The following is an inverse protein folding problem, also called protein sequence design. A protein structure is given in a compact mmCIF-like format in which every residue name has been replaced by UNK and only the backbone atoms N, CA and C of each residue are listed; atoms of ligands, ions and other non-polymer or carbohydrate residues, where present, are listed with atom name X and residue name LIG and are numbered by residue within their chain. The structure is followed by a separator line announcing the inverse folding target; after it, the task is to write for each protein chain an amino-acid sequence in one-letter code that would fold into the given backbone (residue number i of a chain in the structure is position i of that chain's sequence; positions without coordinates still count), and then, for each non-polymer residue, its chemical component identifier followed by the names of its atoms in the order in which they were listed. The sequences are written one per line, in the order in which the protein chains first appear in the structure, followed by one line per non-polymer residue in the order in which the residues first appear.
data_IF_065439857752
#
_entry.id   IF_065439857752
#
_cell.length_a   1.000
_cell.length_b   1.000
_cell.length_c   1.000
_cell.angle_alpha   90.00
_cell.angle_beta   90.00
_cell.angle_gamma   90.00
#
_symmetry.space_group_name_H-M   'P 1'
#
loop_
_entity.id
_entity.type
_entity.pdbx_description
1 polymer ?
#
# COMPACT_ATOMS: atom_id res chain seq x y z
N UNK A 1 -67.00 -2.84 48.54
CA UNK A 1 -67.55 -3.56 48.31
C UNK A 1 -66.95 -4.41 46.84
N UNK A 2 -65.91 -5.37 47.04
CA UNK A 2 -65.59 -6.14 46.03
C UNK A 2 -66.25 -7.15 45.60
N UNK A 3 -66.45 -7.71 44.15
CA UNK A 3 -67.27 -8.81 43.75
C UNK A 3 -66.96 -8.94 42.21
N UNK A 4 -66.33 -9.13 41.78
CA UNK A 4 -65.79 -10.37 40.72
C UNK A 4 -66.95 -10.52 39.76
N UNK A 5 -66.88 -10.93 38.26
CA UNK A 5 -67.30 -11.83 37.85
C UNK A 5 -66.19 -11.65 36.07
N UNK A 6 -65.94 -13.20 35.55
CA UNK A 6 -65.52 -13.80 34.85
C UNK A 6 -66.28 -13.27 33.44
N UNK A 7 -65.34 -13.23 32.12
CA UNK A 7 -65.76 -13.57 30.42
C UNK A 7 -65.02 -13.82 30.02
N UNK A 8 -64.80 -15.41 29.29
CA UNK A 8 -63.77 -16.04 28.31
C UNK A 8 -64.49 -15.18 26.75
N UNK A 9 -63.78 -14.95 26.15
CA UNK A 9 -64.30 -15.25 24.37
C UNK A 9 -63.52 -16.08 23.59
N UNK A 10 -63.26 -16.56 22.65
CA UNK A 10 -62.52 -17.40 21.73
C UNK A 10 -61.65 -16.91 20.44
N UNK A 11 -60.47 -17.40 20.15
CA UNK A 11 -60.44 -17.81 18.96
C UNK A 11 -60.76 -17.01 17.43
N UNK A 12 -60.32 -16.93 16.74
CA UNK A 12 -60.35 -16.88 14.99
C UNK A 12 -59.13 -17.00 14.87
N UNK A 13 -58.73 -18.01 13.91
CA UNK A 13 -58.09 -18.26 12.66
C UNK A 13 -58.39 -17.69 11.16
N UNK A 14 -57.77 -16.85 10.62
CA UNK A 14 -58.29 -16.90 8.77
C UNK A 14 -56.88 -16.55 8.12
N UNK A 15 -56.26 -17.87 7.91
CA UNK A 15 -55.43 -17.64 6.63
C UNK A 15 -55.87 -17.53 5.25
N UNK A 16 -54.75 -16.58 4.77
CA UNK A 16 -55.36 -16.87 3.45
C UNK A 16 -54.14 -16.56 2.11
N UNK A 17 -53.47 -17.60 1.01
CA UNK A 17 -52.73 -17.29 0.41
C UNK A 17 -53.51 -15.85 -0.34
N UNK A 18 -51.98 -15.44 -1.54
CA UNK A 18 -52.17 -15.36 -3.07
C UNK A 18 -50.97 -14.80 -3.09
N UNK A 19 -50.62 -15.44 -4.02
CA UNK A 19 -49.24 -15.36 -5.40
C UNK A 19 -48.59 -13.90 -5.50
N UNK A 20 -47.09 -13.53 -5.73
CA UNK A 20 -46.08 -13.92 -6.85
C UNK A 20 -46.34 -13.65 -8.57
N UNK A 21 -47.07 -12.25 -8.68
CA UNK A 21 -46.95 -12.02 -10.17
C UNK A 21 -46.85 -10.51 -9.82
N UNK A 22 -45.33 -9.80 -9.51
CA UNK A 22 -45.46 -8.37 -9.97
C UNK A 22 -43.92 -8.26 -10.21
N UNK A 23 -43.33 -8.56 -10.83
CA UNK A 23 -41.73 -8.29 -11.45
C UNK A 23 -41.50 -8.49 -12.84
N UNK A 24 -42.06 -8.45 -14.09
CA UNK A 24 -42.36 -8.29 -15.15
C UNK A 24 -42.98 -7.51 -16.16
N UNK A 25 -42.67 -6.41 -15.43
CA UNK A 25 -43.35 -5.31 -16.42
C UNK A 25 -42.26 -4.04 -16.49
N UNK A 26 -41.35 -3.91 -16.43
CA UNK A 26 -40.16 -3.01 -16.88
C UNK A 26 -39.36 -3.48 -17.61
N UNK A 27 -38.89 -4.27 -18.44
CA UNK A 27 -38.34 -4.12 -19.40
C UNK A 27 -39.05 -4.39 -20.99
N UNK A 28 -39.37 -3.05 -21.40
CA UNK A 28 -40.11 -3.23 -22.48
C UNK A 28 -40.51 -1.07 -22.84
N UNK A 29 -39.63 -0.66 -22.75
CA UNK A 29 -39.95 0.82 -23.82
C UNK A 29 -38.43 1.09 -23.70
N UNK A 30 -38.43 2.16 -25.01
CA UNK A 30 -36.99 2.63 -25.45
C UNK A 30 -36.02 2.03 -25.65
N UNK A 31 -37.05 1.28 -26.73
CA UNK A 31 -36.00 0.66 -28.28
C UNK A 31 -36.62 1.36 -29.56
N UNK A 32 -36.18 2.37 -29.79
CA UNK A 32 -36.32 2.97 -31.53
C UNK A 32 -35.85 4.80 -31.44
N UNK A 33 -34.78 4.68 -32.19
CA UNK A 33 -34.37 5.74 -32.98
C UNK A 33 -33.23 5.57 -33.38
N UNK A 34 -33.56 5.40 -34.92
CA UNK A 34 -32.45 4.94 -35.96
C UNK A 34 -31.96 6.03 -36.00
N UNK A 35 -30.51 6.23 -36.94
CA UNK A 35 -29.92 6.04 -37.78
C UNK A 35 -29.45 7.96 -38.30
N UNK A 36 -28.06 8.30 -37.99
CA UNK A 36 -27.33 9.21 -40.01
C UNK A 36 -25.74 8.94 -39.82
N UNK A 37 -25.28 8.36 -40.70
CA UNK A 37 -23.92 8.52 -41.33
C UNK A 37 -23.77 9.84 -41.35
N UNK A 38 -22.27 9.92 -41.47
CA UNK A 38 -21.81 10.66 -42.65
C UNK A 38 -20.15 11.28 -41.91
N UNK A 39 -19.01 10.60 -42.90
CA UNK A 39 -17.74 10.79 -43.08
C UNK A 39 -17.54 11.68 -44.09
N UNK A 40 -16.97 13.12 -44.07
CA UNK A 40 -15.64 12.74 -45.47
C UNK A 40 -14.42 13.38 -44.07
N UNK A 41 -13.16 12.87 -45.21
CA UNK A 41 -12.61 12.70 -46.11
C UNK A 41 -11.75 13.68 -46.54
N UNK A 42 -10.25 13.59 -46.65
CA UNK A 42 -9.55 14.01 -47.76
C UNK A 42 -8.56 15.27 -47.03
N UNK A 43 -6.97 14.65 -47.29
CA UNK A 43 -5.73 15.30 -47.56
C UNK A 43 -5.60 16.85 -47.19
N UNK A 44 -3.94 16.76 -46.67
CA UNK A 44 -2.71 16.80 -47.26
C UNK A 44 -2.13 18.27 -47.74
N UNK A 45 -1.31 18.48 -46.43
CA UNK A 45 -0.29 19.55 -47.25
C UNK A 45 0.58 19.39 -46.30
N UNK A 46 2.27 18.93 -46.35
CA UNK A 46 3.05 19.00 -46.12
C UNK A 46 3.98 19.97 -46.34
N UNK A 47 4.57 20.85 -45.81
CA UNK A 47 5.32 22.02 -46.45
C UNK A 47 6.65 22.06 -46.12
N UNK A 48 7.42 21.36 -47.31
CA UNK A 48 9.07 21.36 -46.70
C UNK A 48 9.30 22.69 -47.24
N UNK A 49 10.37 23.34 -46.53
CA UNK A 49 11.46 24.23 -46.81
C UNK A 49 12.63 24.18 -46.04
N UNK A 50 13.58 23.79 -47.48
CA UNK A 50 15.03 23.89 -47.53
C UNK A 50 16.28 25.22 -47.31
N UNK A 51 17.19 24.87 -46.59
CA UNK A 51 17.95 25.44 -47.20
C UNK A 51 18.30 26.57 -47.11
N UNK A 52 19.54 27.44 -46.40
CA UNK A 52 20.48 28.07 -47.04
C UNK A 52 21.48 28.43 -46.07
N UNK A 53 22.85 27.33 -45.87
CA UNK A 53 23.98 28.00 -45.55
C UNK A 53 25.10 28.93 -46.53
N UNK A 54 25.55 29.66 -45.41
CA UNK A 54 26.23 30.60 -46.04
C UNK A 54 28.02 30.69 -45.25
N UNK A 55 28.71 30.03 -45.66
CA UNK A 55 30.08 30.12 -44.86
C UNK A 55 31.10 30.46 -46.08
N UNK A 56 31.19 31.99 -45.71
CA UNK A 56 32.22 32.54 -45.98
C UNK A 56 33.74 32.66 -45.22
N UNK A 57 34.68 32.48 -46.18
CA UNK A 57 36.26 32.26 -46.16
C UNK A 57 36.88 32.93 -46.50
N UNK A 58 37.74 33.44 -45.14
CA UNK A 58 39.42 34.19 -45.56
C UNK A 58 39.27 35.21 -44.23
N UNK A 59 40.22 35.44 -43.84
CA UNK A 59 41.97 35.05 -44.09
C UNK A 59 42.75 35.72 -42.73
N UNK A 60 43.60 35.07 -42.44
CA UNK A 60 44.62 35.57 -41.29
C UNK A 60 45.01 36.69 -41.28
N UNK A 61 45.78 37.91 -40.55
CA UNK A 61 46.75 38.21 -40.16
C UNK A 61 47.11 38.60 -39.21
N UNK A 62 48.43 38.18 -38.43
CA UNK A 62 48.98 37.89 -36.87
C UNK A 62 49.96 39.06 -36.52
N UNK A 63 49.78 39.09 -35.32
CA UNK A 63 51.43 39.10 -34.63
C UNK A 63 51.01 38.52 -32.55
N UNK A 64 51.23 37.47 -32.97
CA UNK A 64 52.20 37.08 -31.15
C UNK A 64 51.98 37.79 -30.10
N UNK A 65 51.80 36.52 -29.37
CA UNK A 65 52.39 36.11 -27.57
C UNK A 65 51.54 34.93 -27.88
N UNK A 66 52.43 33.67 -27.49
CA UNK A 66 52.79 32.32 -26.92
C UNK A 66 52.90 32.89 -25.72
N UNK A 67 51.91 31.93 -24.76
CA UNK A 67 52.93 31.25 -23.80
C UNK A 67 52.43 29.56 -24.17
N UNK A 68 52.87 28.22 -24.38
CA UNK A 68 53.00 26.89 -24.00
C UNK A 68 51.62 26.19 -23.80
N UNK A 69 51.22 25.89 -25.04
CA UNK A 69 50.35 24.73 -24.53
C UNK A 69 50.88 23.47 -23.68
N UNK A 70 50.77 23.07 -22.31
CA UNK A 70 50.52 21.64 -22.16
C UNK A 70 49.30 21.33 -21.92
N UNK A 71 49.05 20.11 -22.57
CA UNK A 71 47.14 19.47 -22.66
C UNK A 71 46.74 19.78 -20.64
N UNK A 72 45.98 20.29 -20.42
CA UNK A 72 45.40 20.29 -18.95
C UNK A 72 45.09 18.47 -19.06
N UNK A 73 45.10 17.69 -18.17
CA UNK A 73 44.51 16.28 -17.86
C UNK A 73 43.33 16.51 -17.78
N UNK A 74 42.38 15.28 -18.11
CA UNK A 74 41.49 15.01 -18.03
C UNK A 74 40.81 14.57 -16.47
N UNK A 75 41.78 15.18 -15.82
CA UNK A 75 41.47 14.06 -14.36
C UNK A 75 41.43 15.35 -13.44
N UNK A 76 40.33 16.24 -13.12
CA UNK A 76 39.31 17.06 -12.50
C UNK A 76 38.19 17.65 -12.88
N UNK A 77 37.84 16.66 -13.14
CA UNK A 77 36.06 16.46 -12.56
C UNK A 77 35.42 15.80 -12.31
N UNK A 78 35.85 14.52 -11.86
CA UNK A 78 35.35 13.47 -11.78
C UNK A 78 35.47 12.49 -10.27
N UNK A 79 35.14 13.18 -9.13
CA UNK A 79 34.96 11.95 -7.98
C UNK A 79 34.68 13.23 -6.44
N UNK A 80 33.60 13.33 -6.86
CA UNK A 80 32.33 13.24 -5.18
C UNK A 80 32.43 12.27 -4.88
N UNK A 81 32.87 11.42 -4.60
CA UNK A 81 32.41 10.00 -4.26
C UNK A 81 31.48 9.97 -2.93
N UNK A 82 30.19 9.98 -3.20
CA UNK A 82 29.37 10.19 -2.20
C UNK A 82 29.90 8.62 -1.42
N UNK A 83 30.54 8.81 -0.22
CA UNK A 83 30.52 7.94 0.50
C UNK A 83 29.33 6.93 0.90
N UNK A 84 29.61 5.92 0.29
CA UNK A 84 28.36 4.48 0.81
C UNK A 84 28.85 4.89 1.97
N UNK A 85 27.63 5.66 2.80
CA UNK A 85 27.74 5.48 4.45
C UNK A 85 26.81 4.38 4.79
N UNK A 86 27.59 3.48 5.56
CA UNK A 86 27.03 2.34 5.81
C UNK A 86 25.29 2.30 6.69
N UNK A 87 24.64 1.55 6.69
CA UNK A 87 22.94 1.83 7.21
C UNK A 87 23.30 2.63 8.79
N UNK A 88 22.51 3.32 8.58
CA UNK A 88 22.41 3.55 10.60
C UNK A 88 21.63 2.73 10.72
N UNK A 89 22.04 1.77 11.92
CA UNK A 89 21.44 1.25 12.98
C UNK A 89 20.16 0.59 13.06
N UNK A 90 19.54 1.98 12.94
CA UNK A 90 17.84 2.41 13.69
C UNK A 90 17.05 2.91 12.47
N UNK A 91 17.40 2.96 10.82
CA UNK A 91 16.46 2.62 9.53
C UNK A 91 15.46 1.38 9.46
N UNK A 92 13.91 2.02 9.60
CA UNK A 92 13.28 1.40 9.32
C UNK A 92 12.82 0.66 7.86
N UNK A 93 13.71 -0.54 7.59
CA UNK A 93 13.38 -1.40 6.83
C UNK A 93 12.14 -2.13 6.22
N UNK A 94 11.91 -1.32 5.06
CA UNK A 94 10.59 -1.92 4.19
C UNK A 94 10.92 -2.98 3.20
N UNK A 95 10.90 -3.86 3.25
CA UNK A 95 10.81 -5.21 2.08
C UNK A 95 9.97 -4.73 1.24
N UNK A 96 9.49 -4.75 -0.30
CA UNK A 96 8.61 -4.93 -1.09
C UNK A 96 8.69 -5.73 -2.13
N UNK A 97 7.73 -6.79 -2.22
CA UNK A 97 8.12 -7.62 -4.00
C UNK A 97 7.89 -6.75 -5.15
N UNK A 98 8.59 -7.49 -6.36
CA UNK A 98 8.35 -6.89 -7.42
C UNK A 98 6.83 -6.56 -8.22
N UNK A 99 6.22 -7.89 -7.56
CA UNK A 99 4.38 -7.97 -7.64
C UNK A 99 3.57 -6.91 -6.74
N UNK A 100 4.13 -6.62 -5.79
CA UNK A 100 3.50 -5.48 -5.09
C UNK A 100 3.49 -3.70 -5.49
N UNK A 101 5.15 -4.00 -5.72
CA UNK A 101 5.68 -2.26 -6.33
C UNK A 101 5.08 -2.61 -7.84
N UNK A 102 5.16 -2.93 -8.69
CA UNK A 102 4.69 -2.85 -10.00
C UNK A 102 4.05 -4.21 -10.76
N UNK A 103 2.81 -3.15 -11.46
CA UNK A 103 1.67 -4.60 -12.47
C UNK A 103 2.70 -5.28 -12.80
N UNK A 104 2.98 -6.90 -13.22
CA UNK A 104 3.66 -7.64 -13.55
C UNK A 104 2.43 -8.73 -13.81
N UNK A 105 1.53 -8.46 -14.39
CA UNK A 105 0.22 -9.71 -14.19
C UNK A 105 0.40 -10.44 -16.02
N UNK A 106 1.37 -9.70 -17.23
CA UNK A 106 1.48 -9.84 -18.42
C UNK A 106 2.68 -11.27 -18.47
N UNK A 107 3.72 -10.21 -17.45
CA UNK A 107 4.84 -11.28 -17.21
C UNK A 107 4.59 -12.80 -16.59
N UNK A 108 3.79 -12.59 -15.65
CA UNK A 108 3.27 -14.13 -14.75
C UNK A 108 2.21 -14.73 -15.23
N UNK A 109 1.65 -14.35 -16.80
CA UNK A 109 0.62 -15.07 -17.04
C UNK A 109 1.61 -16.18 -18.26
N UNK A 110 2.98 -15.30 -19.11
CA UNK A 110 3.93 -15.94 -19.69
C UNK A 110 4.45 -16.93 -18.46
N UNK A 111 4.95 -16.88 -17.44
CA UNK A 111 5.40 -17.82 -16.51
C UNK A 111 4.76 -18.71 -16.05
N UNK A 112 3.55 -18.61 -15.89
CA UNK A 112 2.81 -19.72 -15.19
C UNK A 112 1.90 -20.80 -16.92
N UNK A 113 2.15 -20.26 -17.93
CA UNK A 113 1.42 -21.09 -18.77
C UNK A 113 3.07 -21.52 -19.95
N UNK A 114 3.99 -20.50 -20.15
CA UNK A 114 4.86 -20.98 -20.92
C UNK A 114 5.97 -21.86 -19.56
N UNK A 115 6.54 -21.34 -18.63
CA UNK A 115 7.41 -21.33 -17.73
C UNK A 115 8.51 -20.41 -17.77
N UNK A 116 9.35 -20.73 -16.94
CA UNK A 116 10.53 -19.62 -16.50
C UNK A 116 11.25 -19.40 -17.53
N UNK A 117 11.81 -20.07 -18.85
CA UNK A 117 12.55 -19.79 -19.92
C UNK A 117 11.74 -18.73 -20.83
N UNK A 118 10.39 -18.85 -20.63
CA UNK A 118 9.82 -18.14 -22.08
C UNK A 118 9.32 -16.73 -21.26
N UNK A 119 9.39 -16.54 -19.97
CA UNK A 119 9.51 -15.56 -18.90
C UNK A 119 10.66 -14.95 -19.03
N UNK A 120 11.47 -15.63 -18.94
CA UNK A 120 12.80 -14.94 -18.90
C UNK A 120 12.99 -13.99 -20.27
N UNK A 121 12.93 -14.56 -21.70
CA UNK A 121 13.06 -14.26 -22.91
C UNK A 121 11.98 -12.92 -22.63
N UNK A 122 10.83 -13.10 -22.67
CA UNK A 122 10.12 -12.11 -22.58
C UNK A 122 10.21 -10.58 -21.45
N UNK A 123 10.98 -10.73 -20.36
CA UNK A 123 11.39 -10.08 -19.57
C UNK A 123 12.91 -8.98 -20.30
N UNK A 124 13.39 -9.77 -20.72
CA UNK A 124 14.71 -9.74 -21.73
C UNK A 124 14.46 -8.27 -22.90
N UNK A 125 13.32 -9.00 -23.71
CA UNK A 125 12.71 -8.49 -24.91
C UNK A 125 11.85 -6.97 -24.43
N UNK A 126 11.71 -7.23 -23.14
CA UNK A 126 10.48 -5.85 -22.55
C UNK A 126 11.90 -5.03 -21.64
N UNK A 127 13.00 -5.09 -21.65
CA UNK A 127 13.45 -4.57 -20.30
C UNK A 127 13.49 -2.88 -20.66
N UNK A 128 13.64 -1.99 -21.80
CA UNK A 128 13.41 -0.77 -21.61
C UNK A 128 11.91 -0.51 -21.85
N UNK A 129 11.03 -1.79 -21.42
CA UNK A 129 9.44 -1.31 -21.54
C UNK A 129 8.65 -0.99 -19.80
N UNK A 130 8.51 0.28 -19.28
CA UNK A 130 8.59 0.77 -17.67
C UNK A 130 7.19 -0.18 -17.49
N UNK A 131 7.48 -0.98 -16.30
CA UNK A 131 6.36 -1.53 -15.72
C UNK A 131 5.72 -0.63 -15.15
N UNK A 132 4.26 -0.79 -15.53
CA UNK A 132 3.09 0.29 -14.45
C UNK A 132 3.07 0.08 -13.40
N UNK A 133 2.74 0.89 -12.67
CA UNK A 133 2.22 1.22 -10.94
C UNK A 133 1.50 0.09 -10.26
N UNK A 134 2.08 -0.78 -9.49
CA UNK A 134 1.68 -1.64 -8.59
C UNK A 134 0.63 -1.13 -7.17
N UNK A 135 0.04 -1.73 -6.28
CA UNK A 135 -0.96 -1.51 -5.54
C UNK A 135 -0.02 -0.89 -4.36
N UNK A 136 1.16 -1.26 -3.85
CA UNK A 136 2.12 -0.62 -2.98
C UNK A 136 2.96 0.34 -3.73
N UNK A 137 2.46 1.03 -4.87
CA UNK A 137 4.04 2.20 -5.78
C UNK A 137 3.42 3.19 -4.71
N UNK A 138 2.31 3.77 -4.89
CA UNK A 138 1.86 4.93 -3.82
C UNK A 138 2.07 4.78 -2.45
N UNK A 139 2.45 4.10 -1.64
CA UNK A 139 2.31 3.68 -0.46
C UNK A 139 4.05 4.42 -0.24
N UNK A 140 4.93 3.36 -1.49
CA UNK A 140 6.72 3.92 -1.49
C UNK A 140 6.63 5.38 -1.39
N UNK A 141 6.07 5.74 -2.38
CA UNK A 141 5.93 6.87 -3.01
C UNK A 141 6.00 8.17 -1.67
N UNK A 142 4.78 7.69 -1.09
CA UNK A 142 4.73 8.71 0.44
C UNK A 142 5.59 8.36 1.14
N UNK A 143 6.29 6.86 1.67
CA UNK A 143 7.14 6.87 3.01
C UNK A 143 8.60 7.73 1.68
N UNK A 144 8.82 7.48 1.32
CA UNK A 144 10.08 8.85 0.28
C UNK A 144 9.70 10.38 0.58
N UNK A 145 8.36 10.67 0.46
CA UNK A 145 7.88 11.84 0.73
C UNK A 145 8.06 12.23 2.30
N UNK A 146 8.01 11.29 3.42
CA UNK A 146 8.22 11.47 4.51
C UNK A 146 9.40 11.30 4.99
N UNK A 147 10.46 10.74 4.19
CA UNK A 147 11.70 10.31 4.21
C UNK A 147 12.56 12.49 3.91
N UNK A 148 12.12 12.92 2.93
CA UNK A 148 12.40 14.27 2.41
C UNK A 148 11.68 14.92 3.69
N UNK A 149 10.57 14.92 4.28
CA UNK A 149 10.23 16.07 5.34
C UNK A 149 11.23 15.45 6.38
N UNK A 150 11.53 14.64 6.51
CA UNK A 150 12.35 14.51 8.04
C UNK A 150 14.03 14.94 7.93
N UNK A 151 14.60 14.83 6.61
CA UNK A 151 15.71 15.79 6.36
C UNK A 151 15.22 17.21 5.95
N UNK A 152 13.79 17.42 5.84
CA UNK A 152 14.09 18.86 6.16
C UNK A 152 13.86 19.68 7.21
N UNK A 153 13.60 19.00 8.44
CA UNK A 153 13.70 19.01 9.75
C UNK A 153 15.07 18.54 10.41
N UNK A 154 16.11 17.83 10.13
CA UNK A 154 16.95 17.24 10.78
C UNK A 154 17.85 16.69 9.53
N UNK A 155 18.31 17.61 8.76
CA UNK A 155 19.41 17.13 8.45
C UNK A 155 20.52 15.87 8.36
N UNK A 156 21.05 15.85 9.31
CA UNK A 156 21.95 14.94 10.06
C UNK A 156 21.01 13.56 10.36
N UNK A 157 19.95 13.40 9.82
CA UNK A 157 18.38 12.57 10.28
C UNK A 157 19.10 10.88 9.17
N UNK A 158 19.22 9.83 9.97
CA UNK A 158 19.58 8.91 9.41
C UNK A 158 18.48 8.04 9.55
N UNK A 159 17.54 7.65 10.88
CA UNK A 159 16.70 7.20 11.00
C UNK A 159 14.95 7.49 10.02
N UNK A 160 15.34 6.93 8.92
CA UNK A 160 14.72 7.13 8.04
C UNK A 160 13.61 5.40 7.55
N UNK A 161 12.58 5.93 6.23
CA UNK A 161 12.61 4.77 5.52
C UNK A 161 13.22 4.07 5.11
N UNK A 162 13.77 2.94 4.48
CA UNK A 162 14.86 2.11 3.94
C UNK A 162 14.08 1.06 2.98
N UNK A 163 14.11 1.31 1.92
CA UNK A 163 13.04 0.53 0.91
C UNK A 163 13.63 -0.32 0.35
N UNK A 164 13.13 -2.16 0.32
CA UNK A 164 13.70 -2.83 -0.26
C UNK A 164 13.85 -3.54 -1.06
N UNK A 165 13.79 -3.62 -2.73
CA UNK A 165 12.84 -4.31 -3.33
C UNK A 165 13.38 -5.74 -3.33
N UNK A 166 12.57 -6.83 -2.77
CA UNK A 166 12.94 -8.03 -2.90
C UNK A 166 11.73 -8.92 -3.76
N UNK A 167 12.67 -9.77 -4.56
CA UNK A 167 11.61 -10.72 -5.64
C UNK A 167 12.37 -12.03 -5.83
N UNK A 168 11.84 -13.14 -6.27
CA UNK A 168 11.73 -14.00 -6.30
C UNK A 168 12.26 -14.40 -7.89
N UNK A 169 12.42 -13.22 -8.61
CA UNK A 169 12.86 -13.53 -10.27
C UNK A 169 14.24 -13.73 -10.15
N UNK A 170 14.50 -14.01 -11.39
CA UNK A 170 15.78 -14.13 -11.92
C UNK A 170 16.14 -12.66 -11.90
N UNK A 171 17.99 -12.69 -11.38
CA UNK A 171 18.44 -11.52 -11.39
C UNK A 171 18.45 -10.87 -13.31
N UNK A 172 18.32 -11.65 -14.15
CA UNK A 172 18.14 -10.77 -15.47
C UNK A 172 16.99 -10.11 -15.89
N UNK A 173 15.76 -10.77 -14.85
CA UNK A 173 14.93 -9.91 -14.52
C UNK A 173 14.97 -8.65 -14.40
N UNK A 174 15.64 -7.96 -13.45
CA UNK A 174 16.65 -7.01 -12.81
C UNK A 174 16.83 -5.83 -13.49
N UNK A 175 17.42 -5.76 -14.71
CA UNK A 175 17.06 -4.72 -15.44
C UNK A 175 15.95 -4.32 -15.55
N UNK A 176 15.17 -4.73 -16.07
CA UNK A 176 13.16 -3.93 -16.43
C UNK A 176 13.40 -3.46 -14.76
N UNK A 177 13.45 -3.56 -13.90
CA UNK A 177 12.96 -3.65 -12.29
C UNK A 177 13.49 -1.99 -12.15
N UNK A 178 15.22 -2.17 -12.32
CA UNK A 178 16.07 -1.34 -12.18
C UNK A 178 15.21 -0.09 -13.00
N UNK A 179 15.08 0.01 -14.53
CA UNK A 179 14.58 0.79 -15.69
C UNK A 179 13.43 1.59 -14.77
N UNK A 180 12.44 0.88 -14.24
CA UNK A 180 11.27 0.86 -13.55
C UNK A 180 11.59 1.70 -12.82
N UNK A 181 12.15 1.91 -11.54
CA UNK A 181 12.45 2.43 -10.77
C UNK A 181 13.55 3.37 -10.58
N UNK A 182 14.48 3.49 -11.35
CA UNK A 182 14.51 5.07 -12.06
C UNK A 182 13.44 5.98 -12.82
N UNK A 183 13.10 5.15 -13.93
CA UNK A 183 12.14 6.03 -14.33
C UNK A 183 11.33 7.21 -13.50
N UNK A 184 10.86 6.03 -12.81
CA UNK A 184 9.97 6.80 -11.97
C UNK A 184 10.35 7.84 -10.52
N UNK A 185 11.39 7.60 -10.70
CA UNK A 185 12.77 8.29 -9.03
C UNK A 185 12.21 7.79 -8.21
N UNK A 186 11.95 6.40 -8.01
CA UNK A 186 12.03 5.61 -6.80
C UNK A 186 13.03 5.58 -6.12
N UNK A 187 13.58 6.10 -4.94
CA UNK A 187 15.02 6.03 -4.07
C UNK A 187 14.77 4.73 -3.47
N UNK A 188 15.29 3.63 -4.06
CA UNK A 188 15.59 2.30 -4.30
C UNK A 188 17.02 1.50 -4.43
N UNK A 189 17.50 1.55 -3.59
CA UNK A 189 19.04 1.35 -3.33
C UNK A 189 19.49 0.12 -3.36
N UNK A 190 18.29 -0.71 -2.66
CA UNK A 190 18.65 -1.93 -2.21
C UNK A 190 17.43 -3.04 -2.94
N UNK A 191 18.29 -4.27 -3.90
CA UNK A 191 17.60 -5.72 -4.68
C UNK A 191 18.25 -6.47 -3.59
N UNK A 192 17.21 -7.52 -3.96
CA UNK A 192 17.68 -8.88 -3.79
C UNK A 192 16.53 -9.57 -4.77
N UNK A 193 17.52 -10.55 -5.23
CA UNK A 193 16.60 -11.47 -6.31
C UNK A 193 17.38 -12.47 -6.41
N UNK A 194 16.35 -13.79 -6.03
CA UNK A 194 16.64 -15.32 -5.40
C UNK A 194 16.21 -15.87 -6.27
N UNK A 195 16.31 -15.98 -7.66
CA UNK A 195 16.10 -16.76 -9.26
C UNK A 195 15.68 -17.98 -8.84
N UNK A 196 14.48 -17.66 -8.63
CA UNK A 196 13.27 -19.03 -7.87
C UNK A 196 12.91 -18.89 -6.40
N UNK A 197 14.06 -19.11 -5.88
CA UNK A 197 13.94 -19.32 -4.36
C UNK A 197 13.22 -18.29 -3.30
N UNK A 198 12.79 -19.25 -2.53
CA UNK A 198 11.83 -18.03 -1.30
C UNK A 198 12.71 -16.96 -1.25
N UNK A 199 12.66 -15.43 -1.16
CA UNK A 199 13.56 -14.28 -0.76
C UNK A 199 12.98 -14.18 1.10
N UNK A 200 12.45 -14.98 1.34
CA UNK A 200 12.29 -14.60 2.69
C UNK A 200 13.28 -14.26 4.05
N UNK A 201 14.12 -15.67 3.82
CA UNK A 201 15.52 -16.37 4.22
C UNK A 201 16.03 -14.86 4.23
N UNK A 202 16.27 -13.84 3.33
CA UNK A 202 16.97 -12.34 3.28
C UNK A 202 16.34 -11.88 4.13
N UNK A 203 15.30 -11.31 4.41
CA UNK A 203 14.56 -10.65 4.82
C UNK A 203 15.41 -10.17 6.67
N UNK A 204 15.79 -11.40 6.88
CA UNK A 204 16.04 -11.66 8.26
C UNK A 204 17.37 -10.65 7.84
N UNK A 205 18.24 -11.14 7.10
CA UNK A 205 19.87 -10.45 6.84
C UNK A 205 19.88 -9.22 6.99
N UNK A 206 18.57 -8.57 5.98
CA UNK A 206 18.30 -7.53 5.64
C UNK A 206 17.74 -6.52 6.92
N UNK A 207 17.40 -7.14 7.89
CA UNK A 207 16.84 -6.53 9.31
C UNK A 207 15.45 -5.74 8.94
N UNK A 208 14.36 -6.46 8.02
CA UNK A 208 13.58 -6.40 7.76
C UNK A 208 12.74 -5.84 8.89
N UNK A 209 11.65 -4.58 9.02
CA UNK A 209 10.65 -4.25 10.12
C UNK A 209 9.64 -4.80 9.63
N UNK A 210 9.57 -4.60 8.23
CA UNK A 210 7.84 -4.81 7.48
C UNK A 210 8.00 -5.72 6.19
N UNK A 211 7.42 -6.57 5.87
CA UNK A 211 7.41 -7.45 4.48
C UNK A 211 5.94 -7.16 3.75
N UNK A 212 5.97 -6.27 2.67
CA UNK A 212 4.92 -6.07 1.90
C UNK A 212 4.95 -7.07 0.19
N UNK A 213 3.94 -7.43 -0.05
CA UNK A 213 3.69 -8.96 -0.89
C UNK A 213 2.73 -8.94 -1.38
N UNK A 214 2.86 -9.07 -2.72
CA UNK A 214 1.44 -9.59 -3.62
C UNK A 214 1.49 -11.00 -3.28
N UNK A 215 1.87 -11.87 -2.59
CA UNK A 215 2.23 -13.51 -2.41
C UNK A 215 1.59 -13.64 -1.21
N UNK A 216 0.66 -14.22 -0.66
CA UNK A 216 0.37 -14.57 0.21
C UNK A 216 1.10 -15.77 0.83
N UNK A 217 1.87 -16.85 0.31
CA UNK A 217 2.31 -18.25 0.92
C UNK A 217 3.69 -17.60 1.38
N UNK A 218 4.96 -16.27 0.57
CA UNK A 218 5.77 -15.83 0.78
C UNK A 218 5.39 -14.97 2.49
N UNK A 219 4.26 -14.09 2.37
CA UNK A 219 4.20 -13.46 3.72
C UNK A 219 3.51 -14.29 5.03
N UNK A 220 3.50 -15.44 4.89
CA UNK A 220 3.23 -16.75 5.78
C UNK A 220 4.37 -16.87 6.07
N UNK A 221 4.94 -17.46 4.86
CA UNK A 221 6.60 -17.99 5.61
C UNK A 221 7.07 -16.70 6.38
N UNK A 222 6.87 -15.75 5.68
CA UNK A 222 7.66 -14.30 6.35
C UNK A 222 7.02 -14.48 8.10
N UNK A 223 6.11 -14.50 8.37
CA UNK A 223 5.11 -14.09 9.33
C UNK A 223 5.92 -15.53 10.98
N UNK A 224 5.37 -16.49 9.75
CA UNK A 224 6.75 -17.69 10.46
C UNK A 224 7.65 -17.64 11.08
N UNK A 225 8.71 -16.83 10.33
CA UNK A 225 10.27 -16.05 10.58
C UNK A 225 10.04 -15.14 12.09
N UNK A 226 8.83 -14.59 12.48
CA UNK A 226 8.98 -13.85 12.92
C UNK A 226 8.79 -12.11 12.35
N UNK A 227 8.92 -11.84 11.05
CA UNK A 227 8.88 -10.87 10.25
C UNK A 227 7.47 -10.14 10.21
N UNK A 228 6.76 -9.01 10.69
CA UNK A 228 5.60 -8.53 10.36
C UNK A 228 5.45 -8.36 8.67
N UNK A 229 4.55 -8.77 8.22
CA UNK A 229 4.10 -8.98 6.87
C UNK A 229 2.75 -8.57 6.88
N UNK A 230 2.87 -8.59 5.21
CA UNK A 230 0.92 -8.31 4.76
C UNK A 230 1.14 -9.03 3.52
N UNK A 231 -0.21 -9.22 2.77
CA UNK A 231 -0.15 -9.24 1.63
C UNK A 231 -1.15 -8.23 0.74
N UNK A 232 -0.31 -7.74 -0.58
CA UNK A 232 -1.13 -6.68 -1.09
C UNK A 232 -1.78 -7.11 -2.28
N UNK A 233 -3.33 -6.20 -1.56
CA UNK A 233 -4.27 -6.58 -3.14
C UNK A 233 -4.72 -5.12 -3.79
N UNK A 234 -4.75 -5.45 -4.83
CA UNK A 234 -4.58 -4.27 -5.95
C UNK A 234 -6.58 -3.55 -5.65
N UNK A 235 -6.64 -2.74 -5.13
CA UNK A 235 -8.32 -2.09 -5.45
C UNK A 235 -8.82 -1.90 -6.74
N UNK A 236 -7.82 -1.79 -7.42
CA UNK A 236 -8.02 -2.03 -9.37
C UNK A 236 -9.07 -0.40 -9.91
N UNK A 237 -8.93 0.35 -9.10
CA UNK A 237 -9.36 1.94 -9.49
C UNK A 237 -8.19 2.60 -9.16
N UNK A 238 -8.08 3.86 -10.16
CA UNK A 238 -6.73 4.45 -9.83
C UNK A 238 -7.54 5.55 -8.93
N UNK A 239 -7.55 5.80 -7.69
CA UNK A 239 -7.97 6.45 -7.40
C UNK A 239 -7.05 7.84 -6.46
N UNK A 240 -7.37 9.17 -6.70
CA UNK A 240 -6.44 10.05 -6.27
C UNK A 240 -5.89 9.82 -4.94
N UNK A 241 -4.79 9.91 -4.62
CA UNK A 241 -3.94 9.59 -3.21
C UNK A 241 -3.84 11.30 -2.84
N UNK A 242 -3.38 11.08 -1.68
CA UNK A 242 -2.59 12.35 -0.94
C UNK A 242 -1.08 12.47 -1.13
N UNK A 243 -0.91 13.52 -2.17
CA UNK A 243 0.85 13.61 -2.35
C UNK A 243 1.78 14.20 -1.21
N UNK A 244 0.70 14.52 -0.17
CA UNK A 244 1.63 15.42 1.42
C UNK A 244 1.36 14.65 2.06
N UNK A 245 0.92 13.32 2.36
CA UNK A 245 0.69 12.64 3.49
C UNK A 245 0.58 11.14 3.39
N UNK A 246 1.51 9.76 3.94
CA UNK A 246 1.59 9.16 4.17
C UNK A 246 -0.09 8.62 4.97
N UNK A 247 -0.90 8.12 4.40
CA UNK A 247 -1.91 7.86 5.49
C UNK A 247 -1.96 6.27 5.18
N UNK A 248 -2.08 6.14 6.73
CA UNK A 248 -1.77 4.74 6.94
C UNK A 248 -3.20 4.09 7.84
N UNK A 249 -4.22 3.53 7.28
CA UNK A 249 -5.40 2.65 8.22
C UNK A 249 -5.35 1.81 8.40
N UNK A 250 -5.60 1.11 9.44
CA UNK A 250 -6.31 -0.21 10.29
C UNK A 250 -6.88 -0.22 10.95
N UNK A 251 -7.74 -1.55 10.83
CA UNK A 251 -8.61 -2.38 12.02
C UNK A 251 -7.89 -2.35 13.12
N UNK A 252 -8.46 -2.18 14.38
CA UNK A 252 -8.30 -2.50 15.04
C UNK A 252 -8.14 -4.38 15.80
N UNK A 253 -8.73 -4.55 15.14
CA UNK A 253 -8.78 -6.00 15.08
C UNK A 253 -7.31 -6.94 15.06
N UNK A 254 -7.12 -6.79 13.37
CA UNK A 254 -5.94 -6.96 12.88
C UNK A 254 -4.43 -6.64 13.31
N UNK A 255 -4.45 -5.33 14.66
CA UNK A 255 -3.35 -4.70 14.86
C UNK A 255 -3.28 -5.48 16.34
N UNK A 256 -4.69 -5.92 16.63
CA UNK A 256 -3.95 -6.20 18.53
C UNK A 256 -3.95 -7.47 18.25
N UNK A 257 -4.31 -8.67 17.65
CA UNK A 257 -4.24 -9.59 18.41
C UNK A 257 -3.32 -10.66 18.10
N UNK A 258 -2.81 -11.83 19.07
CA UNK A 258 -2.19 -13.08 18.96
C UNK A 258 -3.44 -13.92 20.07
N UNK A 259 -4.04 -14.98 19.90
CA UNK A 259 -4.88 -15.86 20.33
C UNK A 259 -5.15 -16.05 21.49
N UNK A 260 -5.16 -15.05 22.42
CA UNK A 260 -5.87 -14.88 23.23
C UNK A 260 -7.04 -14.43 23.46
N UNK A 261 -8.16 -15.03 23.45
CA UNK A 261 -9.62 -14.79 23.74
C UNK A 261 -10.54 -14.50 22.35
N UNK A 262 -10.76 -15.45 21.02
CA UNK A 262 -12.28 -15.21 21.11
C UNK A 262 -12.87 -15.99 22.17
N UNK A 263 -13.27 -14.99 23.01
CA UNK A 263 -14.47 -15.37 23.65
C UNK A 263 -15.39 -15.53 22.58
N UNK A 264 -16.00 -17.09 22.79
CA UNK A 264 -17.05 -17.68 21.46
C UNK A 264 -17.92 -16.94 21.58
N UNK A 265 -18.67 -15.91 20.67
CA UNK A 265 -20.24 -15.16 20.75
C UNK A 265 -20.80 -16.12 20.60
N UNK A 266 -21.27 -17.34 20.84
CA UNK A 266 -21.74 -18.23 21.58
C UNK A 266 -22.64 -18.24 22.87
N UNK A 267 -21.70 -17.19 23.59
CA UNK A 267 -21.71 -16.81 24.83
C UNK A 267 -22.46 -15.46 25.43
N UNK A 268 -22.69 -14.55 24.54
CA UNK A 268 -23.12 -13.59 24.21
C UNK A 268 -22.62 -12.23 24.42
N UNK A 269 -23.48 -11.03 23.93
CA UNK A 269 -22.26 -9.93 23.11
C UNK A 269 -22.34 -8.81 24.38
N UNK A 270 -22.93 -9.40 25.59
CA UNK A 270 -22.73 -8.76 26.89
C UNK A 270 -21.64 -9.26 27.80
N UNK A 271 -21.49 -10.94 27.55
CA UNK A 271 -20.00 -10.88 28.47
C UNK A 271 -18.78 -10.51 27.43
N UNK A 272 -18.84 -10.58 26.76
CA UNK A 272 -17.86 -9.70 26.09
C UNK A 272 -17.23 -7.99 26.07
N UNK A 273 -18.33 -7.47 26.00
CA UNK A 273 -18.54 -6.03 26.71
C UNK A 273 -17.90 -5.68 28.26
N UNK A 274 -18.33 -6.87 28.75
CA UNK A 274 -17.56 -6.83 30.73
C UNK A 274 -16.29 -7.28 30.73
N UNK A 275 -16.09 -8.38 29.82
CA UNK A 275 -14.73 -8.44 29.78
C UNK A 275 -13.52 -7.45 28.87
N UNK A 276 -14.17 -6.84 27.80
CA UNK A 276 -13.31 -5.83 27.20
C UNK A 276 -13.58 -4.56 28.29
N UNK A 277 -14.34 -4.31 29.71
CA UNK A 277 -14.56 -3.12 30.17
C UNK A 277 -13.69 -3.67 31.10
N UNK A 278 -13.50 -4.96 31.65
CA UNK A 278 -12.64 -5.79 32.75
C UNK A 278 -11.01 -5.06 32.13
N UNK A 279 -10.64 -5.60 31.37
CA UNK A 279 -9.67 -5.19 30.16
C UNK A 279 -8.81 -3.95 29.74
N UNK A 280 -9.93 -2.94 29.84
CA UNK A 280 -9.22 -1.97 29.12
C UNK A 280 -8.13 -1.42 29.68
N UNK A 281 -7.66 -1.37 30.49
CA UNK A 281 -5.84 -1.23 30.97
C UNK A 281 -5.09 -2.39 30.82
N UNK A 282 -5.33 -3.29 30.43
CA UNK A 282 -4.55 -4.30 29.86
C UNK A 282 -4.33 -4.04 28.52
N UNK A 283 -2.72 -4.33 28.21
CA UNK A 283 -2.41 -4.55 26.93
C UNK A 283 -2.36 -5.70 26.41
N UNK A 284 -3.01 -5.62 25.05
CA UNK A 284 -3.15 -6.97 24.63
C UNK A 284 -1.90 -7.72 24.13
N UNK A 285 -1.53 -8.96 24.05
CA UNK A 285 -0.61 -9.41 23.67
C UNK A 285 -0.09 -9.07 22.22
N UNK A 286 1.23 -9.59 21.72
CA UNK A 286 1.81 -8.79 20.73
C UNK A 286 1.21 -8.91 19.43
N UNK A 287 0.37 -8.18 19.01
CA UNK A 287 -0.16 -8.76 17.38
C UNK A 287 1.37 -8.48 16.38
N UNK A 288 1.22 -9.31 14.52
CA UNK A 288 2.14 -9.09 14.52
C UNK A 288 2.47 -7.97 13.36
N UNK A 289 2.19 -6.82 13.70
CA UNK A 289 2.19 -5.49 13.52
C UNK A 289 3.06 -4.79 13.82
N UNK A 290 3.06 -5.42 15.57
CA UNK A 290 3.69 -4.12 16.74
C UNK A 290 4.80 -3.60 16.58
N UNK A 291 5.78 -4.07 16.02
CA UNK A 291 7.12 -3.65 15.87
C UNK A 291 7.42 -2.67 14.77
N UNK A 292 6.42 -2.84 13.70
CA UNK A 292 6.42 -1.77 12.32
C UNK A 292 5.54 -0.44 13.36
N UNK A 293 4.18 -0.78 13.75
CA UNK A 293 4.06 0.26 13.88
C UNK A 293 4.34 1.11 15.75
N UNK A 294 5.30 0.60 16.52
CA UNK A 294 6.21 1.36 16.90
C UNK A 294 7.32 2.40 16.74
N UNK A 295 7.67 1.99 15.36
CA UNK A 295 8.18 2.46 14.83
C UNK A 295 8.05 3.75 13.87
N UNK A 296 6.57 3.71 13.88
CA UNK A 296 5.83 4.05 12.64
C UNK A 296 5.45 5.55 13.86
N UNK A 297 5.54 4.91 15.17
CA UNK A 297 4.41 5.93 16.13
C UNK A 297 5.95 7.12 16.85
N UNK A 298 6.81 6.09 16.65
CA UNK A 298 8.61 6.86 17.15
C UNK A 298 9.09 7.75 15.48
N UNK A 299 8.35 7.69 14.08
CA UNK A 299 8.64 8.90 13.51
C UNK A 299 7.58 10.07 13.33
N UNK A 300 6.29 9.70 13.30
CA UNK A 300 5.51 10.40 13.78
C UNK A 300 5.99 11.86 15.45
N UNK A 301 6.08 10.99 16.34
CA UNK A 301 6.98 11.74 17.40
C UNK A 301 7.88 12.51 17.18
N UNK A 302 8.64 12.66 16.26
CA UNK A 302 9.75 13.32 15.65
C UNK A 302 9.34 14.44 15.33
N UNK A 303 8.33 14.68 13.92
CA UNK A 303 7.57 15.38 13.52
C UNK A 303 6.64 16.60 14.89
N UNK A 304 6.04 15.90 15.92
CA UNK A 304 5.86 16.94 17.00
C UNK A 304 6.45 17.29 18.18
N UNK A 305 7.79 16.68 17.97
CA UNK A 305 8.84 17.57 18.50
C UNK A 305 9.17 19.10 17.81
N UNK A 306 9.26 18.97 16.92
CA UNK A 306 8.88 20.26 15.84
C UNK A 306 7.51 21.18 15.45
N UNK A 307 6.85 20.75 16.68
CA UNK A 307 5.89 21.59 16.33
C UNK A 307 4.45 21.49 15.14
N UNK A 308 5.08 20.22 14.80
CA UNK A 308 4.37 20.18 13.10
C UNK A 308 3.43 18.94 13.64
N UNK A 309 2.80 18.47 14.47
CA UNK A 309 1.71 17.89 14.85
C UNK A 309 0.50 18.32 13.74
N UNK A 310 -0.25 18.50 13.73
CA UNK A 310 -1.23 19.21 12.43
C UNK A 310 -0.68 19.04 10.96
N UNK A 311 0.23 19.27 10.70
CA UNK A 311 1.58 19.35 9.34
C UNK A 311 1.45 17.78 9.54
N UNK A 312 1.83 17.39 10.14
CA UNK A 312 2.77 15.48 9.74
C UNK A 312 2.49 14.92 8.58
N UNK A 313 3.41 14.52 7.93
CA UNK A 313 3.17 14.12 6.92
C UNK A 313 2.81 12.22 6.80
N UNK A 314 2.99 11.88 8.21
CA UNK A 314 2.35 10.96 8.69
C UNK A 314 1.15 10.77 9.46
N UNK A 315 0.11 10.38 8.71
CA UNK A 315 -1.51 10.21 9.15
C UNK A 315 -2.07 9.29 9.54
N UNK A 316 -2.36 8.89 10.65
CA UNK A 316 -2.83 7.61 10.96
C UNK A 316 -4.46 7.39 11.24
N UNK A 317 -5.38 6.22 10.76
CA UNK A 317 -6.24 6.02 11.02
C UNK A 317 -7.05 4.61 11.66
N UNK A 318 -7.45 4.68 13.02
CA UNK A 318 -8.19 3.56 13.26
C UNK A 318 -9.78 3.57 12.70
N UNK A 319 -9.80 1.88 11.67
CA UNK A 319 -11.08 1.97 11.34
C UNK A 319 -11.52 0.71 12.09
N UNK A 320 -12.37 0.53 12.47
CA UNK A 320 -12.84 -0.64 13.36
C UNK A 320 -14.70 -0.95 13.33
N UNK A 321 -14.61 -1.94 13.00
CA UNK A 321 -16.50 -2.30 13.57
C UNK A 321 -16.45 -2.26 14.44
N UNK A 322 -15.43 -2.37 15.62
CA UNK A 322 -16.11 -2.27 17.55
C UNK A 322 -16.85 -0.68 17.69
N UNK A 323 -17.44 -1.17 18.74
CA UNK A 323 -18.25 -0.05 19.17
C UNK A 323 -17.58 1.03 20.07
N UNK A 324 -17.59 2.74 19.58
CA UNK A 324 -17.04 3.52 20.34
C UNK A 324 -17.25 3.48 22.05
N UNK A 325 -18.36 2.97 22.40
CA UNK A 325 -19.16 3.38 23.89
C UNK A 325 -18.83 1.65 24.72
N UNK A 326 -17.64 0.82 24.28
CA UNK A 326 -18.02 -0.39 25.05
C UNK A 326 -16.51 -1.19 24.96
N UNK A 327 -15.32 -0.90 23.59
CA UNK A 327 -14.26 -1.71 23.14
C UNK A 327 -13.62 -0.93 22.42
N UNK A 328 -13.60 0.01 22.57
CA UNK A 328 -13.33 1.22 20.98
C UNK A 328 -11.76 1.77 22.69
N UNK A 329 -11.95 1.89 23.26
CA UNK A 329 -10.87 3.04 24.44
C UNK A 329 -9.65 1.66 24.51
N UNK A 330 -9.48 0.45 25.15
CA UNK A 330 -8.76 -0.28 25.11
C UNK A 330 -7.65 -0.15 23.71
N UNK A 331 -8.36 -0.43 22.62
CA UNK A 331 -7.20 -0.28 21.45
C UNK A 331 -6.79 1.27 21.34
N UNK A 332 -7.10 2.19 21.31
CA UNK A 332 -6.61 3.59 21.27
C UNK A 332 -5.39 3.35 22.68
N UNK A 333 -5.99 2.57 24.02
CA UNK A 333 -4.86 2.64 25.04
C UNK A 333 -3.82 1.93 24.47
N UNK A 334 -3.96 0.87 23.72
CA UNK A 334 -3.12 -0.52 23.71
C UNK A 334 -2.00 0.34 22.39
N UNK A 335 -2.46 1.25 21.55
CA UNK A 335 -1.57 1.94 20.70
C UNK A 335 -0.75 2.98 21.31
N UNK A 336 -1.50 4.08 21.96
CA UNK A 336 -1.03 5.22 22.71
C UNK A 336 0.50 4.47 23.79
N UNK A 337 -0.13 2.99 24.38
CA UNK A 337 1.34 2.56 25.01
C UNK A 337 2.43 2.10 24.34
N UNK A 338 2.14 1.57 22.28
CA UNK A 338 2.87 1.28 21.71
C UNK A 338 3.64 2.50 21.51
N UNK A 339 2.90 3.83 21.37
CA UNK A 339 3.51 5.09 21.19
C UNK A 339 2.98 5.48 19.67
N UNK A 340 2.08 4.30 19.49
CA UNK A 340 1.60 5.21 17.95
C UNK A 340 0.63 6.24 18.34
N UNK A 341 0.38 6.86 18.29
CA UNK A 341 -0.84 8.15 18.24
C UNK A 341 -1.85 8.39 17.02
N UNK A 342 -2.92 7.46 17.46
CA UNK A 342 -4.09 8.29 16.51
C UNK A 342 -4.35 9.01 15.94
N UNK A 343 -4.77 9.76 14.72
CA UNK A 343 -5.01 11.10 14.04
C UNK A 343 -6.55 11.12 14.21
N UNK A 344 -7.04 9.70 13.42
CA UNK A 344 -8.61 9.63 13.42
C UNK A 344 -9.16 8.17 13.70
N UNK A 345 -10.04 8.08 14.33
CA UNK A 345 -10.50 7.04 15.07
C UNK A 345 -12.13 6.93 14.38
N UNK A 346 -12.45 6.13 13.77
CA UNK A 346 -13.78 5.32 13.04
C UNK A 346 -14.45 4.48 13.86
N UNK A 347 -15.30 4.58 14.37
CA UNK A 347 -15.85 3.53 15.30
C UNK A 347 -17.17 3.06 14.34
N UNK A 348 -17.43 2.15 13.73
CA UNK A 348 -18.26 2.01 12.31
C UNK A 348 -19.44 1.34 13.13
N UNK A 349 -19.35 0.48 14.58
CA UNK A 349 -20.43 -0.84 15.23
C UNK A 349 -21.32 -1.40 14.13
N UNK A 350 -20.54 -2.10 13.57
CA UNK A 350 -20.50 -2.76 12.69
C UNK A 350 -20.88 -2.54 11.42
N UNK A 351 -21.23 -1.54 10.75
CA UNK A 351 -21.07 -0.78 9.70
C UNK A 351 -19.61 -0.71 8.78
N UNK A 352 -19.92 -1.19 7.17
CA UNK A 352 -19.16 -1.24 6.40
C UNK A 352 -18.05 -0.23 6.41
N UNK A 353 -16.76 -1.06 6.10
CA UNK A 353 -15.46 0.05 6.52
C UNK A 353 -15.51 0.70 5.07
N UNK A 354 -15.71 0.01 3.79
CA UNK A 354 -15.60 0.74 2.26
C UNK A 354 -15.96 2.32 2.36
N UNK A 355 -17.10 2.46 2.23
CA UNK A 355 -17.81 3.79 2.22
C UNK A 355 -16.61 5.15 3.33
N UNK A 356 -15.80 4.53 4.03
CA UNK A 356 -15.26 5.40 4.82
C UNK A 356 -13.70 5.07 4.18
N UNK A 357 -13.50 3.97 3.95
CA UNK A 357 -11.97 3.94 3.25
C UNK A 357 -12.04 4.90 1.82
N UNK A 358 -13.11 5.12 1.45
CA UNK A 358 -13.12 5.74 -0.09
C UNK A 358 -12.79 7.47 0.18
N UNK A 359 -13.24 7.53 1.81
CA UNK A 359 -13.13 9.31 2.24
C UNK A 359 -12.03 9.50 2.61
N UNK A 360 -11.05 8.06 3.40
CA UNK A 360 -10.66 8.37 4.06
C UNK A 360 -8.88 8.43 2.82
N UNK A 361 -9.08 7.50 1.66
CA UNK A 361 -8.44 7.54 0.74
C UNK A 361 -6.78 7.18 1.09
N UNK A 362 -6.61 5.92 2.21
CA UNK A 362 -5.47 5.36 2.38
C UNK A 362 -4.39 4.90 1.87
N UNK A 363 -3.15 5.00 1.87
CA UNK A 363 -2.07 4.37 1.24
C UNK A 363 -2.01 3.02 1.21
N UNK A 364 -2.48 2.41 2.38
CA UNK A 364 -2.80 1.31 2.94
C UNK A 364 -3.66 0.73 3.87
N UNK A 365 -4.05 -0.05 3.83
CA UNK A 365 -5.21 -0.37 4.87
C UNK A 365 -5.17 -1.72 5.50
N UNK A 366 -4.90 -2.15 6.48
CA UNK A 366 -4.63 -3.35 7.24
C UNK A 366 -5.64 -3.61 7.75
N UNK A 367 -6.32 -5.25 7.25
CA UNK A 367 -6.67 -5.66 8.23
C UNK A 367 -6.78 -7.36 7.75
N UNK A 368 -7.29 -8.63 9.10
CA UNK A 368 -7.02 -9.91 9.40
C UNK A 368 -8.40 -10.27 8.77
N UNK A 369 -9.33 -9.80 8.59
CA UNK A 369 -10.72 -10.67 7.40
C UNK A 369 -10.50 -10.21 5.97
N UNK A 370 -10.11 -11.34 5.27
CA UNK A 370 -10.37 -11.36 3.62
C UNK A 370 -11.61 -10.96 3.21
N UNK A 371 -12.59 -11.24 4.06
CA UNK A 371 -14.72 -10.66 3.84
C UNK A 371 -14.32 -8.78 3.99
N UNK A 372 -13.13 -8.36 4.64
CA UNK A 372 -13.24 -7.01 5.18
C UNK A 372 -12.13 -6.47 3.45
N UNK A 373 -11.16 -7.21 3.20
CA UNK A 373 -10.57 -6.99 2.11
C UNK A 373 -10.80 -6.84 0.99
N UNK A 374 -11.59 -7.73 0.83
CA UNK A 374 -12.25 -7.33 -0.37
C UNK A 374 -13.66 -6.94 -0.64
N UNK A 375 -14.40 -6.31 0.43
CA UNK A 375 -15.05 -5.50 1.13
C UNK A 375 -14.32 -4.00 0.57
N UNK A 376 -13.91 -3.85 1.46
CA UNK A 376 -12.84 -2.41 0.87
C UNK A 376 -12.08 -2.39 -0.87
N UNK A 377 -11.91 -3.72 -1.81
CA UNK A 377 -11.26 -3.52 -2.66
C UNK A 377 -12.28 -3.36 -4.01
N UNK A 378 -13.64 -3.74 -3.72
CA UNK A 378 -14.84 -3.19 -4.37
C UNK A 378 -15.37 -1.89 -4.41
N UNK A 379 -14.90 -0.91 -3.79
CA UNK A 379 -14.71 0.15 -3.59
C UNK A 379 -13.46 1.15 -3.97
N UNK A 380 -12.19 0.43 -4.13
CA UNK A 380 -11.31 0.80 -4.67
C UNK A 380 -10.14 1.41 -4.18
N UNK A 381 -10.15 1.03 -3.08
CA UNK A 381 -9.34 0.79 -2.17
C UNK A 381 -7.82 -0.17 -2.21
N UNK A 382 -6.68 -0.25 -1.88
CA UNK A 382 -5.46 -1.00 -2.18
C UNK A 382 -5.62 -1.32 -0.55
N UNK A 383 -5.46 -2.85 -0.01
CA UNK A 383 -5.50 -3.21 0.89
C UNK A 383 -4.24 -4.36 1.31
N UNK A 384 -4.28 -4.76 2.68
CA UNK A 384 -2.89 -5.72 3.03
C UNK A 384 -3.66 -6.48 3.88
N UNK A 385 -3.50 -7.88 3.69
CA UNK A 385 -4.47 -8.59 4.11
C UNK A 385 -3.24 -9.33 5.68
N UNK A 386 -3.43 -8.93 7.25
CA UNK A 386 -2.59 -9.87 7.51
C UNK A 386 -2.86 -10.75 8.00
N UNK A 387 -2.68 -12.04 7.53
CA UNK A 387 -3.03 -13.61 7.72
C UNK A 387 -2.70 -14.12 9.38
N UNK A 388 -3.48 -14.96 9.55
CA UNK A 388 -3.47 -15.05 10.95
C UNK A 388 -1.91 -15.85 11.28
N UNK A 389 -1.24 -15.81 11.98
CA UNK A 389 -0.25 -16.92 12.35
C UNK A 389 -0.37 -17.97 13.10
N UNK A 390 -1.34 -18.75 12.91
CA UNK A 390 -1.33 -19.49 13.86
C UNK A 390 -0.26 -20.56 14.09
N UNK A 391 0.69 -20.17 15.65
CA UNK A 391 1.15 -19.86 16.05
C UNK A 391 0.74 -21.66 16.72
N UNK A 392 0.86 -23.19 16.07
CA UNK A 392 0.64 -24.46 16.71
C UNK A 392 2.18 -24.32 17.45
N UNK A 393 1.96 -24.40 18.45
CA UNK A 393 3.09 -25.29 19.41
C UNK A 393 2.85 -26.47 19.55
#
# INVERSE_FOLDING_TARGET
MSQTSLKQKKKNESATKYSKESLETEKRRESEKSIRLSTPGSQEALQKTESRGYIVRSQWSGSSRNPSSRVPSAEEARSKTTSLKAKPKHALTIAVSSRALFNMVDGRKVYEEEGLEKYMEYQLCNENVILTPGPAFRFVKALQHVNARLRDLYPEEHELFDIVLMTNNHAQVGVRLINSVNHYGLLIDRFCLTGGKSPVGYLKAYLTNFYLSADCEKVQEALQEGIASATMFDGGKDTSYCDSQLRVAFDGDSILFSDELEYPTKDGLEKFFQHETQCETKPIVQGALKCFLEELGRLQKKFYAKDQRLCCPIRTYLVTARSAASSGARVLKTLRRWGLEIDEALFLAGASKGPILVKIRPHIFFDDSMFHIEGAQKFGTNTAHVPYSITQK
#
